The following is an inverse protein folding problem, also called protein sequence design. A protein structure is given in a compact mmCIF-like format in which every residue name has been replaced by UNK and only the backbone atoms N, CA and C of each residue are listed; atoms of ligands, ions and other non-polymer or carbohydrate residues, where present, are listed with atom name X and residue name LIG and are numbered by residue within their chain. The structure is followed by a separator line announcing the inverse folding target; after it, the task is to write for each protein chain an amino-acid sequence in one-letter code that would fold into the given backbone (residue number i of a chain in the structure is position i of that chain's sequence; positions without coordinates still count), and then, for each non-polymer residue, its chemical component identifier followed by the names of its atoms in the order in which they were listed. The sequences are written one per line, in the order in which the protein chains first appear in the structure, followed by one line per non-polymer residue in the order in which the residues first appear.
data_IF_061576878340
#
_entry.id   IF_061576878340
#
_cell.length_a   1.000
_cell.length_b   1.000
_cell.length_c   1.000
_cell.angle_alpha   90.00
_cell.angle_beta   90.00
_cell.angle_gamma   90.00
#
_symmetry.space_group_name_H-M   'P 1'
#
loop_
_entity.id
_entity.type
_entity.pdbx_description
1 polymer ?
#
# COMPACT_ATOMS: atom_id res chain seq x y z
N UNK A 1 10.04 58.52 60.05
CA UNK A 1 10.76 57.79 60.93
C UNK A 1 9.16 56.74 61.78
N UNK A 2 9.34 55.70 62.23
CA UNK A 2 8.56 54.70 62.46
C UNK A 2 7.50 54.04 61.44
N UNK A 3 7.75 52.76 60.65
CA UNK A 3 8.01 51.27 61.15
C UNK A 3 7.04 50.83 62.84
N UNK A 4 6.31 50.09 61.39
CA UNK A 4 5.41 48.54 61.68
C UNK A 4 4.49 48.58 62.04
N UNK A 5 3.48 47.99 61.58
CA UNK A 5 2.36 47.26 61.71
C UNK A 5 2.08 46.42 61.22
N UNK A 6 2.29 44.86 61.07
CA UNK A 6 1.30 43.68 60.45
C UNK A 6 0.72 43.50 59.11
N UNK A 7 1.37 43.10 58.07
CA UNK A 7 1.20 41.55 57.73
C UNK A 7 -0.34 40.95 58.27
N UNK A 8 -1.66 40.89 57.21
CA UNK A 8 -2.28 40.43 56.86
C UNK A 8 -3.21 40.41 55.63
N UNK A 9 -2.44 40.39 54.45
CA UNK A 9 -3.78 40.37 53.05
C UNK A 9 -2.48 39.31 52.04
N UNK A 10 -2.32 38.12 52.46
CA UNK A 10 -1.70 36.87 51.35
C UNK A 10 -2.83 35.95 51.58
N UNK A 11 -4.11 36.76 50.16
CA UNK A 11 -4.65 35.71 49.80
C UNK A 11 -5.84 36.53 49.08
N UNK A 12 -5.64 36.95 48.43
CA UNK A 12 -6.84 37.56 47.39
C UNK A 12 -6.35 37.16 45.58
N UNK A 13 -6.78 36.45 45.54
CA UNK A 13 -6.81 36.52 43.74
C UNK A 13 -5.68 36.42 42.91
N UNK A 14 -5.20 34.83 43.52
CA UNK A 14 -4.35 34.40 41.99
C UNK A 14 -5.36 33.35 41.35
N UNK A 15 -6.20 33.94 40.56
CA UNK A 15 -7.17 33.81 39.38
C UNK A 15 -7.33 34.22 38.54
N UNK A 16 -6.37 34.09 38.19
CA UNK A 16 -6.09 34.65 36.50
C UNK A 16 -5.32 33.40 35.38
N UNK A 17 -5.06 32.33 35.92
CA UNK A 17 -4.38 31.45 35.38
C UNK A 17 -5.51 30.19 34.56
N UNK A 18 -6.42 30.78 34.09
CA UNK A 18 -6.74 30.04 32.78
C UNK A 18 -7.17 30.28 31.33
N UNK A 19 -5.60 30.28 30.57
CA UNK A 19 -6.02 30.01 29.30
C UNK A 19 -6.78 28.78 28.86
N UNK A 20 -8.02 28.84 27.95
CA UNK A 20 -8.13 27.54 27.94
C UNK A 20 -7.73 27.27 26.48
N UNK A 21 -6.54 26.76 26.62
CA UNK A 21 -5.92 25.62 25.56
C UNK A 21 -7.06 24.71 25.21
N UNK A 22 -7.73 25.14 24.35
CA UNK A 22 -8.65 23.48 23.89
C UNK A 22 -7.71 22.63 23.16
N UNK A 23 -7.06 21.88 23.74
CA UNK A 23 -6.71 20.58 23.85
C UNK A 23 -7.44 19.88 22.66
N UNK A 24 -7.54 20.60 21.44
CA UNK A 24 -8.36 19.55 20.31
C UNK A 24 -8.27 17.65 20.48
N UNK A 25 -8.59 17.41 21.21
CA UNK A 25 -8.55 15.82 21.91
C UNK A 25 -8.28 15.21 20.26
N UNK A 26 -7.50 14.84 19.52
CA UNK A 26 -6.89 14.46 18.61
C UNK A 26 -8.16 13.14 18.42
N UNK A 27 -9.23 12.86 17.45
CA UNK A 27 -9.62 11.81 17.46
C UNK A 27 -9.00 10.90 17.87
N UNK A 28 -9.69 9.74 18.70
CA UNK A 28 -9.20 8.83 18.95
C UNK A 28 -8.97 7.87 17.92
N UNK A 29 -8.41 7.59 17.08
CA UNK A 29 -8.19 6.60 15.90
C UNK A 29 -7.33 7.15 14.79
N UNK A 30 -7.19 5.88 13.71
CA UNK A 30 -6.31 6.12 12.86
C UNK A 30 -7.23 6.92 11.62
N UNK A 31 -6.32 8.02 11.08
CA UNK A 31 -7.25 8.71 10.12
C UNK A 31 -7.87 7.82 8.55
N UNK A 32 -9.19 7.99 8.16
CA UNK A 32 -9.57 7.76 6.66
C UNK A 32 -9.83 8.82 6.18
N UNK A 33 -9.29 8.68 4.92
CA UNK A 33 -9.39 9.98 3.76
C UNK A 33 -10.07 9.63 3.04
N UNK A 34 -10.90 10.02 2.18
CA UNK A 34 -11.10 9.43 0.65
C UNK A 34 -9.93 9.69 -0.64
N UNK A 35 -9.86 8.53 -1.39
CA UNK A 35 -9.38 8.75 -2.35
C UNK A 35 -10.38 9.37 -3.38
N UNK A 36 -9.59 10.56 -4.38
CA UNK A 36 -10.00 11.14 -5.18
C UNK A 36 -9.62 11.58 -6.73
N UNK A 37 -10.53 10.55 -7.43
CA UNK A 37 -9.64 10.61 -8.84
C UNK A 37 -9.74 11.91 -9.53
N UNK A 38 -8.12 12.41 -9.77
CA UNK A 38 -8.06 13.49 -10.59
C UNK A 38 -7.64 12.96 -12.21
N UNK A 39 -7.82 11.91 -12.13
CA UNK A 39 -7.52 11.60 -14.04
C UNK A 39 -8.03 9.80 -13.69
N UNK A 40 -9.10 9.48 -15.11
CA UNK A 40 -9.33 8.16 -15.00
C UNK A 40 -9.10 7.91 -15.99
N UNK A 41 -8.19 6.68 -16.36
CA UNK A 41 -7.44 6.40 -17.43
C UNK A 41 -7.95 4.82 -17.86
N UNK A 42 -7.93 4.99 -19.24
CA UNK A 42 -8.29 2.90 -19.27
C UNK A 42 -7.25 2.03 -18.67
N UNK A 43 -8.06 1.01 -18.23
CA UNK A 43 -7.39 -0.48 -17.72
C UNK A 43 -7.92 -1.52 -18.61
N UNK A 44 -7.14 -2.55 -18.82
CA UNK A 44 -7.70 -3.73 -19.40
C UNK A 44 -8.66 -4.56 -18.50
N UNK A 45 -9.90 -4.52 -18.82
CA UNK A 45 -10.93 -5.50 -17.66
C UNK A 45 -10.41 -6.40 -17.75
N UNK A 46 -9.50 -7.58 -18.73
CA UNK A 46 -9.48 -8.71 -18.69
C UNK A 46 -8.70 -8.58 -17.30
N UNK A 47 -8.00 -7.97 -17.17
CA UNK A 47 -6.29 -8.07 -16.48
C UNK A 47 -6.70 -8.45 -14.68
N UNK A 48 -6.51 -9.92 -14.67
CA UNK A 48 -6.62 -9.70 -13.02
C UNK A 48 -5.00 -8.88 -12.02
N UNK A 49 -4.88 -7.76 -11.50
CA UNK A 49 -4.03 -7.48 -11.56
C UNK A 49 -3.44 -7.68 -10.09
N UNK A 50 -1.92 -8.26 -10.48
CA UNK A 50 -1.58 -8.74 -8.82
C UNK A 50 -0.45 -7.73 -8.47
N UNK A 51 0.65 -7.55 -9.76
CA UNK A 51 1.54 -6.41 -9.02
C UNK A 51 0.88 -5.21 -9.83
N UNK A 52 1.43 -4.49 -9.62
CA UNK A 52 1.56 -2.67 -10.40
C UNK A 52 2.99 -2.15 -9.81
N UNK A 53 3.66 -1.28 -10.84
CA UNK A 53 4.59 -0.14 -10.32
C UNK A 53 4.88 0.74 -11.32
N UNK A 54 5.53 1.81 -10.93
CA UNK A 54 5.65 3.25 -12.08
C UNK A 54 6.98 3.17 -11.73
N UNK A 55 8.00 2.89 -13.66
CA UNK A 55 9.16 3.31 -13.73
C UNK A 55 9.35 4.23 -15.25
N UNK A 56 10.06 5.18 -14.88
CA UNK A 56 9.90 6.16 -15.95
C UNK A 56 9.55 6.23 -17.11
N UNK A 57 8.19 6.59 -16.75
CA UNK A 57 6.64 6.93 -17.53
C UNK A 57 6.41 6.00 -17.86
N UNK A 58 6.59 4.60 -17.43
CA UNK A 58 5.46 3.46 -18.03
C UNK A 58 4.83 2.79 -16.47
N UNK A 59 3.63 1.91 -16.61
CA UNK A 59 3.53 1.69 -15.59
C UNK A 59 3.93 0.01 -16.36
N UNK A 60 3.93 -1.06 -15.49
CA UNK A 60 4.48 -2.03 -15.27
C UNK A 60 3.30 -3.06 -14.28
N UNK A 61 2.75 -3.90 -14.49
CA UNK A 61 1.95 -4.93 -14.43
C UNK A 61 2.03 -6.53 -14.23
N UNK A 62 1.81 -7.00 -13.35
CA UNK A 62 1.56 -8.33 -12.89
C UNK A 62 0.10 -9.02 -13.27
N UNK A 63 0.06 -9.89 -13.73
CA UNK A 63 -1.63 -10.45 -13.46
C UNK A 63 -1.47 -11.80 -13.54
N UNK A 64 -2.39 -12.42 -12.74
CA UNK A 64 -2.71 -13.60 -11.88
C UNK A 64 -3.54 -14.25 -13.56
N UNK A 65 -4.16 -15.56 -12.95
CA UNK A 65 -4.82 -16.96 -13.48
C UNK A 65 -3.67 -18.23 -14.00
N UNK A 66 -3.54 -18.87 -14.01
CA UNK A 66 -2.91 -20.07 -14.31
C UNK A 66 -3.15 -20.46 -15.96
N UNK A 67 -1.87 -20.44 -17.03
CA UNK A 67 -1.64 -20.44 -17.96
C UNK A 67 -2.00 -18.97 -18.71
N UNK A 68 -2.70 -17.82 -17.92
CA UNK A 68 -2.59 -16.05 -18.27
C UNK A 68 -2.18 -15.53 -18.07
N UNK A 69 -1.08 -15.69 -16.88
CA UNK A 69 -0.25 -14.68 -16.40
C UNK A 69 0.93 -14.24 -17.09
N UNK A 70 0.77 -12.58 -16.99
CA UNK A 70 1.72 -12.38 -17.95
C UNK A 70 2.41 -10.69 -17.16
N UNK A 71 3.83 -10.96 -17.40
CA UNK A 71 4.26 -9.47 -17.09
C UNK A 71 3.94 -8.25 -18.46
N UNK A 72 3.45 -6.93 -18.26
CA UNK A 72 3.09 -6.16 -18.80
C UNK A 72 4.02 -4.71 -19.24
N UNK A 73 4.78 -4.30 -20.13
CA UNK A 73 5.00 -2.62 -19.56
C UNK A 73 4.08 -1.96 -20.80
N UNK A 74 2.92 -0.78 -20.40
CA UNK A 74 2.06 -0.31 -20.36
C UNK A 74 2.25 1.11 -20.54
N UNK A 75 1.90 2.06 -21.71
CA UNK A 75 1.61 3.24 -21.58
C UNK A 75 0.03 3.96 -20.51
N UNK A 76 0.61 4.66 -19.32
CA UNK A 76 -0.66 4.73 -18.31
C UNK A 76 -2.02 5.49 -19.33
N UNK A 77 -1.28 6.94 -19.81
CA UNK A 77 -2.53 7.41 -20.18
C UNK A 77 -3.53 6.49 -21.41
N UNK A 78 -2.99 5.96 -22.43
CA UNK A 78 -3.90 4.96 -23.49
C UNK A 78 -4.00 3.32 -22.87
N UNK A 79 -3.25 2.91 -21.88
CA UNK A 79 -3.51 1.40 -21.24
C UNK A 79 -2.90 0.65 -22.43
N UNK A 80 -2.10 1.22 -23.54
CA UNK A 80 -1.66 0.56 -24.75
C UNK A 80 -0.31 -0.79 -24.16
N UNK A 81 -0.29 -1.59 -24.30
CA UNK A 81 0.67 -2.88 -24.25
C UNK A 81 1.58 -2.55 -24.70
N UNK A 82 3.08 -2.01 -24.55
CA UNK A 82 4.05 -2.31 -25.01
C UNK A 82 5.20 -3.18 -25.04
N UNK A 83 4.84 -4.03 -24.28
CA UNK A 83 5.55 -5.44 -24.02
C UNK A 83 5.17 -5.85 -22.98
N UNK A 84 4.95 -7.28 -23.55
CA UNK A 84 4.80 -8.24 -23.08
C UNK A 84 5.32 -9.77 -22.92
N UNK A 85 5.20 -10.35 -21.69
CA UNK A 85 5.88 -11.66 -21.38
C UNK A 85 4.70 -12.16 -20.72
N UNK A 86 4.59 -13.77 -21.42
CA UNK A 86 3.57 -15.06 -20.39
C UNK A 86 4.74 -15.27 -19.32
N UNK A 87 3.88 -15.59 -18.36
CA UNK A 87 4.46 -16.87 -17.07
C UNK A 87 3.32 -17.94 -17.40
N UNK A 88 4.78 -18.85 -17.47
CA UNK A 88 4.55 -20.41 -18.12
C UNK A 88 3.24 -20.89 -17.13
N UNK A 89 2.21 -21.22 -17.28
CA UNK A 89 1.93 -22.98 -16.34
C UNK A 89 2.62 -23.56 -15.87
N UNK A 90 2.20 -24.28 -14.53
CA UNK A 90 1.29 -23.99 -13.70
C UNK A 90 1.33 -23.09 -12.53
N UNK A 91 2.22 -22.45 -13.49
CA UNK A 91 2.52 -20.86 -12.44
C UNK A 91 1.48 -19.81 -12.26
N UNK A 92 0.87 -19.30 -10.91
CA UNK A 92 -0.37 -18.03 -11.10
C UNK A 92 0.80 -16.57 -10.64
N UNK A 93 0.53 -16.27 -11.40
CA UNK A 93 1.90 -14.75 -11.39
C UNK A 93 1.21 -13.64 -10.21
N UNK A 94 2.28 -13.51 -9.06
CA UNK A 94 2.11 -11.89 -7.90
C UNK A 94 2.76 -10.94 -8.33
N UNK A 95 2.71 -10.42 -7.31
CA UNK A 95 3.34 -9.09 -7.71
C UNK A 95 4.54 -8.79 -8.36
N UNK A 96 5.33 -7.94 -8.73
CA UNK A 96 6.10 -7.45 -9.68
C UNK A 96 6.87 -6.11 -8.92
N UNK A 97 8.41 -6.38 -8.84
CA UNK A 97 9.01 -4.84 -8.41
C UNK A 97 10.49 -5.03 -9.64
N UNK A 98 10.81 -4.01 -9.68
CA UNK A 98 12.21 -3.66 -10.71
C UNK A 98 13.03 -3.26 -9.48
N UNK A 99 13.95 -3.70 -9.19
CA UNK A 99 15.81 -3.26 -9.11
C UNK A 99 16.94 -3.32 -9.64
N UNK A 100 17.28 -2.34 -10.65
CA UNK A 100 18.53 -2.34 -10.80
C UNK A 100 18.02 -2.27 -12.52
N UNK A 101 18.74 -3.43 -13.08
CA UNK A 101 18.08 -4.10 -14.82
C UNK A 101 17.37 -4.87 -14.62
N UNK A 102 17.09 -5.92 -13.29
CA UNK A 102 16.21 -6.40 -13.16
C UNK A 102 14.87 -6.38 -13.16
N UNK A 103 13.57 -7.10 -13.15
CA UNK A 103 12.62 -7.13 -12.42
C UNK A 103 12.03 -8.52 -11.85
N UNK A 104 11.56 -8.33 -11.15
CA UNK A 104 11.56 -9.62 -10.24
C UNK A 104 9.80 -10.09 -10.16
N UNK A 105 9.04 -10.80 -10.25
CA UNK A 105 8.07 -11.79 -10.28
C UNK A 105 7.86 -12.97 -9.48
N UNK A 106 6.85 -12.47 -8.02
CA UNK A 106 6.40 -13.89 -6.92
C UNK A 106 5.25 -14.24 -7.76
N UNK A 107 5.26 -15.86 -7.35
CA UNK A 107 3.99 -16.59 -7.78
C UNK A 107 3.20 -16.84 -6.68
N UNK A 108 2.12 -17.31 -6.30
CA UNK A 108 0.89 -17.25 -5.54
C UNK A 108 1.39 -18.46 -4.54
N UNK A 109 1.86 -19.81 -4.89
CA UNK A 109 1.73 -20.81 -3.55
C UNK A 109 3.05 -21.20 -4.12
N UNK A 110 3.96 -21.56 -5.16
CA UNK A 110 4.62 -22.64 -6.13
C UNK A 110 6.38 -21.98 -5.12
N UNK A 111 6.31 -21.18 -4.45
CA UNK A 111 7.54 -20.76 -3.59
C UNK A 111 8.86 -20.50 -4.32
N UNK A 112 8.25 -20.20 -5.84
CA UNK A 112 9.36 -20.08 -7.30
C UNK A 112 8.98 -18.43 -7.74
N UNK A 113 9.43 -17.56 -7.35
CA UNK A 113 9.49 -16.70 -8.41
C UNK A 113 10.69 -16.36 -9.38
N UNK A 114 10.38 -15.24 -10.22
CA UNK A 114 10.93 -15.23 -11.83
C UNK A 114 12.10 -14.18 -11.28
N UNK A 115 13.11 -13.88 -12.58
CA UNK A 115 13.61 -12.55 -12.94
C UNK A 115 13.62 -12.63 -14.76
N UNK A 116 13.95 -11.46 -15.01
CA UNK A 116 13.80 -10.90 -15.97
C UNK A 116 14.29 -9.82 -16.02
N UNK A 117 15.03 -9.56 -17.39
CA UNK A 117 15.84 -8.12 -17.53
C UNK A 117 14.48 -7.00 -17.53
N UNK A 118 14.45 -5.62 -16.92
CA UNK A 118 13.83 -4.86 -16.92
C UNK A 118 13.47 -4.49 -18.02
N UNK A 119 14.13 -4.08 -19.31
CA UNK A 119 13.57 -4.06 -21.10
C UNK A 119 13.34 -4.58 -21.52
N UNK A 120 13.81 -6.30 -21.33
CA UNK A 120 13.22 -6.47 -23.08
C UNK A 120 12.59 -8.04 -21.89
N UNK A 121 12.26 -7.92 -20.95
CA UNK A 121 11.58 -9.13 -20.26
C UNK A 121 12.16 -10.60 -20.46
N UNK A 122 13.49 -10.44 -21.29
CA UNK A 122 14.46 -11.89 -21.18
C UNK A 122 14.04 -12.86 -19.97
N UNK A 123 14.00 -13.78 -19.99
CA UNK A 123 14.00 -14.78 -18.48
C UNK A 123 15.73 -14.42 -18.37
N UNK A 124 16.24 -14.45 -16.89
CA UNK A 124 17.09 -14.34 -16.26
C UNK A 124 17.29 -15.25 -15.17
N UNK A 125 16.59 -15.86 -14.36
CA UNK A 125 16.81 -16.60 -13.94
C UNK A 125 15.21 -17.25 -12.36
N UNK A 126 15.84 -17.84 -11.50
CA UNK A 126 14.36 -18.15 -10.75
C UNK A 126 15.18 -17.73 -9.43
N UNK A 127 14.17 -17.62 -8.55
CA UNK A 127 14.34 -17.73 -6.93
C UNK A 127 13.52 -18.22 -5.85
N UNK A 128 13.97 -18.89 -4.86
CA UNK A 128 12.74 -19.04 -3.75
C UNK A 128 12.79 -18.56 -2.48
N UNK A 129 11.88 -18.46 -2.30
CA UNK A 129 10.89 -18.25 -0.76
C UNK A 129 10.03 -19.20 -0.27
N UNK A 130 10.03 -18.51 1.35
CA UNK A 130 9.06 -19.70 1.95
C UNK A 130 7.25 -18.86 2.39
N UNK A 131 6.08 -20.08 2.54
CA UNK A 131 5.06 -19.30 2.25
C UNK A 131 4.43 -18.80 1.17
N UNK A 132 3.46 -17.96 0.60
CA UNK A 132 3.14 -17.47 0.01
C UNK A 132 3.61 -16.39 -0.61
N UNK A 133 3.00 -15.80 -1.51
CA UNK A 133 4.30 -14.40 -2.37
C UNK A 133 2.75 -13.66 -2.91
N UNK A 134 2.64 -12.96 -2.31
CA UNK A 134 1.37 -11.73 -3.07
C UNK A 134 1.71 -10.76 -3.73
N UNK A 135 3.10 -10.11 -2.62
CA UNK A 135 3.32 -8.70 -3.42
C UNK A 135 5.06 -8.36 -3.18
N UNK A 136 5.37 -7.19 -3.84
CA UNK A 136 6.29 -6.43 -3.66
C UNK A 136 6.46 -5.77 -4.38
N UNK A 137 7.26 -4.68 -3.11
CA UNK A 137 7.51 -3.44 -3.39
C UNK A 137 9.10 -2.68 -3.29
N UNK A 138 9.58 -1.50 -3.21
CA UNK A 138 11.10 -1.26 -2.89
C UNK A 138 11.17 -0.14 -2.11
N UNK A 139 12.08 0.02 -1.24
CA UNK A 139 12.99 1.20 -1.16
C UNK A 139 13.92 1.72 -1.96
N UNK A 140 15.00 2.11 -0.82
CA UNK A 140 16.40 2.75 -1.61
C UNK A 140 17.52 1.56 -1.10
N UNK A 141 16.76 0.69 -0.42
CA UNK A 141 18.08 -0.38 0.53
C UNK A 141 17.48 -1.51 0.29
N UNK A 142 16.47 -2.10 -0.03
CA UNK A 142 16.18 -3.46 -0.46
C UNK A 142 14.60 -3.49 -1.01
N UNK A 143 13.99 -5.21 -0.86
CA UNK A 143 12.57 -5.38 -1.84
C UNK A 143 11.78 -5.48 -0.37
N UNK A 144 10.66 -5.38 -0.64
CA UNK A 144 9.21 -5.21 0.31
C UNK A 144 8.33 -6.34 -0.08
N UNK A 145 8.23 -7.43 0.62
CA UNK A 145 7.28 -8.49 0.36
C UNK A 145 5.84 -8.55 1.73
N UNK A 146 5.10 -8.86 0.48
CA UNK A 146 3.74 -9.48 1.35
C UNK A 146 3.16 -10.54 1.18
N UNK A 147 2.34 -11.53 2.15
CA UNK A 147 2.30 -12.82 1.62
C UNK A 147 0.83 -13.19 2.45
N UNK A 148 -0.30 -12.11 2.37
CA UNK A 148 -1.37 -12.12 3.40
C UNK A 148 -1.84 -12.10 4.17
N UNK A 149 -0.05 -12.04 4.90
CA UNK A 149 -0.17 -12.21 6.82
C UNK A 149 0.25 -10.61 7.11
N UNK A 150 0.17 -10.64 8.28
CA UNK A 150 0.48 -9.32 9.05
C UNK A 150 1.86 -9.05 9.62
N UNK A 151 2.78 -9.79 8.46
CA UNK A 151 4.43 -9.58 8.25
C UNK A 151 4.50 -9.25 7.18
N UNK A 152 5.19 -8.35 7.11
CA UNK A 152 6.33 -7.76 5.54
C UNK A 152 7.39 -8.37 5.71
N UNK A 153 7.90 -8.58 4.72
CA UNK A 153 9.41 -8.97 4.67
C UNK A 153 10.25 -8.19 3.82
N UNK A 154 11.62 -7.64 4.63
CA UNK A 154 12.82 -7.57 4.22
C UNK A 154 13.63 -8.03 3.00
N UNK A 155 13.92 -8.05 2.06
CA UNK A 155 14.24 -8.86 1.36
C UNK A 155 15.67 -7.99 0.90
N UNK A 156 16.78 -8.82 0.64
CA UNK A 156 18.31 -8.75 -0.12
C UNK A 156 17.85 -8.87 -1.51
N UNK A 157 18.32 -7.58 -2.08
CA UNK A 157 17.57 -7.70 -3.36
C UNK A 157 18.72 -8.77 -5.17
N UNK A 158 20.16 -9.03 -4.14
CA UNK A 158 20.63 -9.80 -4.72
C UNK A 158 20.74 -11.14 -4.66
N UNK A 159 20.50 -11.88 -3.57
CA UNK A 159 19.71 -12.88 -2.82
C UNK A 159 18.64 -13.39 -2.97
N UNK A 160 17.82 -12.17 -2.61
CA UNK A 160 16.07 -12.42 -2.53
C UNK A 160 15.79 -13.10 -0.77
N UNK A 161 16.78 -13.37 -0.08
CA UNK A 161 16.49 -13.99 1.26
C UNK A 161 16.20 -12.93 2.59
N UNK A 162 15.51 -13.27 3.33
CA UNK A 162 14.68 -12.02 4.09
C UNK A 162 15.78 -11.86 5.03
N UNK A 163 15.90 -11.01 5.57
CA UNK A 163 16.46 -9.54 5.95
C UNK A 163 16.25 -9.59 7.55
N UNK A 164 15.31 -9.15 7.35
CA UNK A 164 14.21 -8.71 8.13
C UNK A 164 12.89 -8.91 8.20
N UNK A 165 11.95 -8.72 9.04
CA UNK A 165 10.51 -8.87 9.55
C UNK A 165 9.80 -7.22 9.77
N UNK A 166 8.67 -7.23 9.17
CA UNK A 166 7.90 -6.02 9.62
C UNK A 166 6.19 -6.46 9.84
N UNK A 167 6.10 -6.53 11.79
CA UNK A 167 4.63 -6.69 11.74
C UNK A 167 3.54 -5.37 11.82
N UNK A 168 3.01 -5.36 10.84
CA UNK A 168 1.78 -4.07 10.46
C UNK A 168 0.80 -4.67 11.74
N UNK A 169 0.66 -3.20 12.06
CA UNK A 169 -0.82 -3.80 13.48
C UNK A 169 -1.25 -2.34 13.22
N UNK A 170 -2.77 -1.84 13.41
CA UNK A 170 -3.62 -0.29 13.28
C UNK A 170 -4.26 -0.94 14.70
N UNK A 171 -3.63 0.00 15.24
CA UNK A 171 -4.16 0.20 16.85
C UNK A 171 -3.91 -0.47 17.77
N UNK A 172 -2.40 -1.53 17.64
CA UNK A 172 -1.95 -2.27 17.89
C UNK A 172 -2.69 -4.25 17.51
N UNK A 173 -3.65 -4.01 16.75
CA UNK A 173 -4.00 -5.34 16.39
C UNK A 173 -3.54 -5.69 14.93
N UNK A 174 -3.11 -6.84 14.85
CA UNK A 174 -2.67 -7.46 13.54
C UNK A 174 -3.46 -7.08 12.00
N UNK A 175 -2.82 -6.86 11.18
CA UNK A 175 -3.65 -6.49 10.00
C UNK A 175 -3.00 -7.26 9.02
N UNK A 176 -4.12 -8.71 8.70
CA UNK A 176 -3.86 -9.45 7.90
C UNK A 176 -4.32 -8.96 6.44
N UNK A 177 -4.26 -10.05 5.42
CA UNK A 177 -4.75 -9.63 3.91
C UNK A 177 -3.62 -8.70 3.23
N UNK A 178 -2.23 -8.29 4.04
CA UNK A 178 -1.81 -7.79 3.38
C UNK A 178 -1.59 -7.90 1.99
N UNK A 179 -2.12 -7.05 0.48
CA UNK A 179 -1.91 -7.76 -0.71
C UNK A 179 -0.51 -6.92 -1.30
N UNK A 180 -1.53 -5.94 -2.17
CA UNK A 180 -0.48 -5.02 -3.07
C UNK A 180 0.25 -4.15 -2.41
N UNK A 181 1.85 -3.82 -2.70
CA UNK A 181 2.39 -2.84 -1.99
C UNK A 181 2.66 -2.02 -2.45
N UNK A 182 2.88 -0.37 -2.13
CA UNK A 182 3.46 0.26 -2.90
C UNK A 182 4.76 1.33 -1.93
N UNK A 183 5.97 1.76 -2.47
CA UNK A 183 6.35 2.75 -1.76
C UNK A 183 6.04 4.09 -1.85
N UNK A 184 5.50 4.92 -0.66
CA UNK A 184 5.43 6.32 -1.36
C UNK A 184 5.71 7.28 -0.16
N UNK A 185 6.58 7.96 -0.97
CA UNK A 185 7.29 9.12 -0.07
C UNK A 185 7.67 8.74 1.58
N UNK A 186 8.66 7.74 1.23
CA UNK A 186 8.95 7.03 2.84
C UNK A 186 7.97 5.88 3.52
N UNK A 187 7.14 5.60 3.05
CA UNK A 187 5.78 5.00 3.90
C UNK A 187 5.85 3.69 2.91
N UNK A 188 4.98 2.72 3.16
CA UNK A 188 4.32 1.33 2.75
C UNK A 188 3.17 1.55 2.67
N UNK A 189 2.42 1.70 1.39
CA UNK A 189 1.17 1.74 0.91
C UNK A 189 1.05 0.12 0.91
N UNK A 190 -0.34 -0.31 1.49
CA UNK A 190 -0.98 -2.00 1.27
C UNK A 190 -2.16 -1.64 0.83
N UNK A 191 -2.60 -1.96 -0.15
CA UNK A 191 -3.95 -3.16 -0.14
C UNK A 191 -4.63 -3.63 0.91
N UNK A 192 -5.79 -4.41 1.21
CA UNK A 192 -6.46 -5.05 2.11
C UNK A 192 -6.67 -5.89 1.70
N UNK A 193 -6.65 -7.15 0.94
CA UNK A 193 -7.74 -8.04 0.28
C UNK A 193 -9.34 -8.06 1.51
N UNK A 194 -9.86 -8.02 0.24
CA UNK A 194 -11.37 -8.13 1.22
C UNK A 194 -11.85 -6.60 1.22
N UNK A 195 -11.15 -5.89 1.44
CA UNK A 195 -11.64 -4.06 1.48
C UNK A 195 -11.43 -3.19 0.49
N UNK A 196 -11.54 -2.02 0.63
CA UNK A 196 -11.61 -1.23 -0.01
C UNK A 196 -10.53 0.13 0.80
N UNK A 197 -9.74 -0.31 1.20
CA UNK A 197 -8.58 0.91 2.27
C UNK A 197 -7.31 0.05 1.75
N UNK A 198 -6.14 0.97 1.45
CA UNK A 198 -5.33 1.07 1.96
C UNK A 198 -4.69 1.50 2.74
N UNK A 199 -4.06 0.69 3.71
CA UNK A 199 -3.22 1.33 4.68
C UNK A 199 -2.34 2.03 4.23
N UNK A 200 -1.55 2.85 5.18
CA UNK A 200 -0.47 3.88 5.31
C UNK A 200 0.43 3.46 6.48
N UNK A 201 1.60 2.74 6.63
CA UNK A 201 2.30 1.65 7.37
C UNK A 201 3.71 2.65 7.17
N UNK A 202 3.78 3.23 8.56
CA UNK A 202 4.83 3.15 9.01
C UNK A 202 6.06 2.24 9.07
N UNK A 203 7.56 2.24 7.87
CA UNK A 203 8.48 1.26 8.06
C UNK A 203 8.93 1.09 9.19
N UNK A 204 9.39 1.87 9.70
CA UNK A 204 10.34 1.75 11.09
C UNK A 204 9.21 0.87 12.12
N UNK A 205 7.81 1.02 12.15
CA UNK A 205 6.95 0.69 13.70
C UNK A 205 6.25 -0.06 13.33
N UNK A 206 6.14 -0.81 12.02
CA UNK A 206 4.84 -1.00 11.11
C UNK A 206 3.65 -0.79 11.69
N UNK A 207 3.35 0.32 12.09
CA UNK A 207 2.07 0.87 12.58
C UNK A 207 1.34 1.71 11.55
N UNK A 208 0.24 1.15 11.26
CA UNK A 208 -0.73 1.89 9.95
C UNK A 208 -0.93 3.39 10.55
N UNK A 209 -0.82 4.15 10.21
CA UNK A 209 -0.76 5.54 10.15
C UNK A 209 -2.05 6.56 9.85
N UNK A 210 -2.57 5.62 8.54
CA UNK A 210 -4.32 6.16 7.54
C UNK A 210 -4.16 4.91 7.25
N UNK A 211 -5.46 5.22 6.81
CA UNK A 211 -6.00 4.46 5.65
C UNK A 211 -6.38 5.40 4.26
N UNK A 212 -6.57 4.94 3.60
CA UNK A 212 -6.93 5.79 1.78
C UNK A 212 -8.16 5.10 1.34
N UNK A 213 -8.97 5.23 1.21
CA UNK A 213 -10.77 4.71 1.20
C UNK A 213 -10.39 5.29 -0.20
N UNK A 214 -10.61 3.65 -1.01
CA UNK A 214 -10.98 3.81 -2.47
C UNK A 214 -12.25 3.07 -2.70
N UNK A 215 -13.45 3.00 -1.87
CA UNK A 215 -14.55 2.79 -2.19
C UNK A 215 -15.48 3.38 -3.14
N UNK A 216 -14.86 4.17 -2.85
CA UNK A 216 -15.99 5.66 -4.27
C UNK A 216 -15.39 5.49 -5.83
N UNK A 217 -14.38 4.35 -6.14
CA UNK A 217 -13.74 4.13 -6.93
C UNK A 217 -14.06 2.72 -8.02
N UNK A 218 -13.61 2.66 -8.98
CA UNK A 218 -14.23 0.90 -9.52
C UNK A 218 -14.70 1.22 -9.84
N UNK A 219 -15.44 -0.40 -10.44
CA UNK A 219 -16.65 -0.79 -11.04
C UNK A 219 -17.81 -1.09 -9.67
N UNK A 220 -18.98 -0.51 -9.88
CA UNK A 220 -19.77 -0.87 -8.45
C UNK A 220 -20.69 -2.33 -8.61
N UNK A 221 -20.71 -2.63 -9.96
CA UNK A 221 -21.33 -4.44 -10.08
C UNK A 221 -19.88 -4.83 -10.97
N UNK A 222 -19.35 -5.87 -9.37
CA UNK A 222 -17.93 -6.37 -9.85
C UNK A 222 -18.60 -7.59 -8.96
N UNK A 223 -17.52 -8.85 -9.50
CA UNK A 223 -17.74 -10.43 -9.26
C UNK A 223 -16.92 -10.25 -7.45
N UNK A 224 -17.21 -11.08 -7.09
CA UNK A 224 -16.24 -11.03 -5.55
C UNK A 224 -14.86 -10.82 -5.43
N UNK A 225 -13.84 -11.64 -6.85
CA UNK A 225 -12.63 -11.09 -6.50
C UNK A 225 -12.48 -10.01 -7.51
N UNK A 226 -13.22 -9.01 -7.95
CA UNK A 226 -12.64 -8.18 -8.93
C UNK A 226 -12.71 -7.03 -7.50
N UNK A 227 -11.46 -7.04 -7.12
CA UNK A 227 -11.24 -5.84 -5.94
C UNK A 227 -10.20 -4.97 -5.94
N UNK A 228 -10.41 -3.77 -5.06
CA UNK A 228 -9.35 -3.22 -5.23
C UNK A 228 -8.25 -3.90 -4.74
N UNK A 229 -6.79 -3.53 -5.92
CA UNK A 229 -5.47 -4.36 -5.81
C UNK A 229 -4.79 -3.52 -7.07
N UNK A 230 -3.37 -3.20 -6.86
CA UNK A 230 -2.82 -2.49 -7.54
C UNK A 230 -2.47 -1.11 -7.13
N UNK A 231 -1.37 -0.32 -6.83
CA UNK A 231 -1.04 0.77 -6.66
C UNK A 231 0.42 0.83 -6.77
N UNK A 232 0.61 2.01 -7.84
CA UNK A 232 1.70 2.97 -8.07
C UNK A 232 2.04 3.94 -7.95
N UNK A 233 3.43 4.59 -7.92
CA UNK A 233 3.77 5.84 -7.45
C UNK A 233 5.01 6.16 -8.07
N UNK A 234 4.44 7.28 -9.22
CA UNK A 234 5.67 7.97 -9.64
C UNK A 234 6.11 9.29 -9.04
N UNK A 235 7.01 8.93 -8.14
CA UNK A 235 7.82 9.66 -7.27
C UNK A 235 8.32 11.26 -8.09
N UNK A 236 8.35 11.40 -8.90
CA UNK A 236 9.18 12.42 -9.85
C UNK A 236 8.19 13.56 -9.80
N UNK A 237 6.76 13.15 -10.46
CA UNK A 237 5.53 13.74 -10.21
C UNK A 237 4.91 14.15 -9.29
N UNK A 238 5.10 13.08 -8.11
CA UNK A 238 3.60 12.90 -7.34
C UNK A 238 2.78 12.05 -7.41
N UNK A 239 2.50 11.43 -8.36
CA UNK A 239 1.14 10.60 -9.04
C UNK A 239 0.85 9.30 -7.97
N UNK A 240 -0.19 9.23 -7.25
CA UNK A 240 -0.73 7.93 -7.38
C UNK A 240 -1.55 7.52 -7.74
N UNK A 241 -1.27 6.22 -8.40
CA UNK A 241 -2.09 5.44 -9.01
C UNK A 241 -2.72 4.35 -8.32
N UNK A 242 -4.25 4.02 -8.65
CA UNK A 242 -4.68 2.82 -8.04
C UNK A 242 -5.55 2.45 -9.07
N UNK A 243 -5.79 1.49 -9.34
CA UNK A 243 -6.68 -0.34 -9.85
C UNK A 243 -7.50 -0.77 -8.92
N UNK A 244 -7.92 -1.78 -9.80
CA UNK A 244 -8.30 -3.45 -9.20
C UNK A 244 -8.23 -4.40 -10.41
N UNK A 245 -8.16 -5.70 -9.69
CA UNK A 245 -8.51 -6.63 -10.46
C UNK A 245 -10.07 -6.65 -11.62
N UNK A 246 -9.61 -6.87 -12.78
CA UNK A 246 -10.77 -6.65 -13.74
C UNK A 246 -11.60 -5.08 -13.95
N UNK A 247 -10.62 -4.37 -13.37
CA UNK A 247 -11.64 -3.10 -13.34
C UNK A 247 -11.10 -2.18 -15.06
N UNK A 248 -11.56 -1.71 -15.05
CA UNK A 248 -11.94 -0.89 -16.58
C UNK A 248 -10.91 0.06 -16.06
N UNK A 249 -11.32 0.58 -15.29
CA UNK A 249 -10.26 2.20 -15.13
C UNK A 249 -8.96 1.95 -14.60
N UNK A 250 -8.07 2.42 -14.69
CA UNK A 250 -6.82 2.60 -13.64
C UNK A 250 -6.97 4.67 -13.16
N UNK A 251 -6.82 4.62 -11.82
CA UNK A 251 -7.36 6.01 -11.49
C UNK A 251 -6.23 6.67 -11.18
N UNK A 252 -5.80 7.98 -11.59
CA UNK A 252 -4.78 8.45 -10.84
C UNK A 252 -5.60 9.58 -9.61
N UNK A 253 -5.17 9.21 -8.92
CA UNK A 253 -5.79 10.03 -6.92
C UNK A 253 -4.86 10.81 -6.45
N UNK A 254 -5.75 11.21 -5.28
CA UNK A 254 -5.10 12.48 -4.45
C UNK A 254 -6.51 12.26 -3.11
N UNK A 255 -5.37 12.51 -2.35
CA UNK A 255 -6.25 12.45 -0.73
C UNK A 255 -7.19 14.03 -0.77
N UNK A 256 -8.44 13.07 -0.33
CA UNK A 256 -9.54 14.26 -0.43
C UNK A 256 -10.45 14.20 1.47
N UNK A 257 -11.26 14.24 1.42
CA UNK A 257 -11.96 14.42 2.48
C UNK A 257 -12.08 13.78 3.94
N UNK A 258 -11.74 13.77 4.97
CA UNK A 258 -11.79 12.47 6.12
C UNK A 258 -13.33 11.85 5.80
N UNK A 259 -13.15 10.34 6.03
CA UNK A 259 -14.12 9.99 6.39
C UNK A 259 -14.41 9.87 7.87
N UNK A 260 -15.76 10.13 7.92
CA UNK A 260 -16.26 10.21 9.59
C UNK A 260 -16.17 8.77 10.05
N UNK A 261 -16.63 7.89 9.77
CA UNK A 261 -17.27 6.57 9.99
C UNK A 261 -16.66 5.72 8.92
N UNK A 262 -15.73 5.01 9.06
CA UNK A 262 -15.48 3.82 8.29
C UNK A 262 -15.83 2.37 9.39
N UNK A 263 -16.45 1.53 8.48
CA UNK A 263 -16.82 0.39 9.17
C UNK A 263 -15.75 -1.20 8.87
N UNK A 264 -15.22 -0.85 7.67
CA UNK A 264 -14.07 -1.62 7.65
C UNK A 264 -12.58 -1.25 8.62
N UNK A 265 -12.55 0.35 8.96
CA UNK A 265 -11.21 0.30 9.23
C UNK A 265 -11.42 0.69 10.82
N UNK A 266 -12.49 0.57 10.89
CA UNK A 266 -13.31 -0.04 12.42
C UNK A 266 -12.81 -1.61 12.83
N UNK A 267 -13.09 -2.11 12.26
CA UNK A 267 -12.65 -3.90 12.30
C UNK A 267 -11.55 -4.09 12.10
N UNK A 268 -10.71 -3.35 11.80
CA UNK A 268 -9.27 -3.43 11.63
C UNK A 268 -8.29 -2.89 12.82
N UNK A 269 -9.34 -2.27 13.40
CA UNK A 269 -8.52 -1.17 14.73
C UNK A 269 -9.01 -2.08 16.41
N UNK A 270 -10.53 -3.23 15.95
CA UNK A 270 -10.78 -3.39 17.17
C UNK A 270 -10.19 -4.97 17.73
N UNK A 271 -9.36 -5.62 16.68
CA UNK A 271 -9.14 -7.03 16.93
C UNK A 271 -9.92 -7.73 16.98
N UNK A 272 -11.03 -7.46 16.36
CA UNK A 272 -12.26 -8.83 16.12
C UNK A 272 -12.00 -9.68 14.88
N UNK A 273 -11.06 -9.52 14.15
CA UNK A 273 -10.96 -10.47 13.69
C UNK A 273 -9.88 -11.57 13.95
N UNK A 274 -9.69 -11.40 15.22
CA UNK A 274 -9.15 -13.08 15.56
C UNK A 274 -10.29 -13.90 16.27
#
# INVERSE_FOLDING_TARGET
MKRILLVVLAAIVLVGGAAFAFTRIKPSGIPVVRAVAVATLPHDSGAFTEGLFFDKGAMYESTGQIGESVIRKLDPATGKVQQETSLPAPYFGEGIVAWGDKLFQLTWQDKTGFIYGLDKFEPRGTFSYTGEGWSLTRNDKGIIMSDGTPVLRFLDPNTMQVTSTLRVTANGCPVANLNELEWVDGQIYANIWQTNLIAKIDPVSGKVTGFLDVSDLGPKDRGTDNVANGIAYDAGAKRLFVTGKRWPQLYQVKEGDAVAKSSEAAKLTSCSQQ
#
